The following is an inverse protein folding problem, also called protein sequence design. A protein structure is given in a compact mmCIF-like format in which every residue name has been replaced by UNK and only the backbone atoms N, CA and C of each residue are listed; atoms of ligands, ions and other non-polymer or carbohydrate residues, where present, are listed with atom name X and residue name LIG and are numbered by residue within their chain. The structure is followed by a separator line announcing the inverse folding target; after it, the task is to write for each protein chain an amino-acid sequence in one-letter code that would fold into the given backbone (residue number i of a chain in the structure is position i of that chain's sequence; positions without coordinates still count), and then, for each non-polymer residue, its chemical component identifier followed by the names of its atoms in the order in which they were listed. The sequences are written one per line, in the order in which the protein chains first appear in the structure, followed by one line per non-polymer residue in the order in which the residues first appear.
data_IF_277544478782
#
_entry.id   IF_277544478782
#
_cell.length_a   1.000
_cell.length_b   1.000
_cell.length_c   1.000
_cell.angle_alpha   90.00
_cell.angle_beta   90.00
_cell.angle_gamma   90.00
#
_symmetry.space_group_name_H-M   'P 1'
#
loop_
_entity.id
_entity.type
_entity.pdbx_description
1 polymer ?
2 non-polymer ?
3 non-polymer ?
4 non-polymer ?
5 water ?
#
# COMPACT_ATOMS: atom_id res chain seq x y z
N UNK A 1 2.62 15.54 -8.07
CA UNK A 1 3.85 16.05 -7.47
C UNK A 1 4.16 17.42 -7.96
N UNK A 2 3.41 17.93 -9.03
CA UNK A 2 3.97 19.12 -9.76
C UNK A 2 5.34 18.90 -10.20
N UNK A 3 6.30 19.65 -9.71
CA UNK A 3 7.66 19.50 -10.18
C UNK A 3 8.37 18.23 -9.70
N UNK A 4 7.69 17.59 -8.74
CA UNK A 4 8.27 16.38 -8.16
C UNK A 4 7.40 15.16 -8.48
N UNK A 5 6.60 15.28 -9.50
CA UNK A 5 5.76 14.15 -9.90
C UNK A 5 6.48 12.92 -10.23
N UNK A 6 5.98 11.79 -9.64
CA UNK A 6 6.35 10.45 -10.08
C UNK A 6 5.10 9.68 -10.13
N UNK A 7 5.10 8.61 -10.92
CA UNK A 7 4.00 7.64 -11.02
C UNK A 7 4.57 6.35 -10.54
N UNK A 8 4.21 6.01 -9.32
CA UNK A 8 4.99 4.98 -8.53
C UNK A 8 4.06 3.87 -8.08
N UNK A 9 4.59 2.64 -8.14
CA UNK A 9 3.92 1.50 -7.45
C UNK A 9 4.91 1.00 -6.39
N UNK A 10 4.40 0.75 -5.19
CA UNK A 10 5.17 -0.01 -4.19
C UNK A 10 4.64 -1.48 -4.15
N UNK A 11 5.49 -2.51 -4.27
CA UNK A 11 4.99 -3.87 -4.15
C UNK A 11 5.81 -4.44 -2.95
N UNK A 12 5.17 -5.22 -2.16
CA UNK A 12 5.95 -5.82 -1.07
C UNK A 12 4.91 -6.62 -0.27
N UNK A 13 5.46 -7.51 0.54
CA UNK A 13 4.61 -8.39 1.39
C UNK A 13 3.63 -7.55 2.18
N UNK A 14 2.45 -8.08 2.57
CA UNK A 14 1.59 -7.47 3.52
C UNK A 14 2.44 -7.15 4.78
N UNK A 15 2.37 -5.91 5.29
CA UNK A 15 3.15 -5.66 6.44
C UNK A 15 4.59 -5.14 6.28
N UNK A 16 4.99 -4.88 5.03
CA UNK A 16 6.35 -4.57 4.71
C UNK A 16 6.75 -3.09 4.93
N UNK A 17 5.75 -2.29 5.20
CA UNK A 17 6.12 -0.87 5.60
C UNK A 17 5.77 0.06 4.42
N UNK A 18 4.93 -0.34 3.46
CA UNK A 18 4.55 0.56 2.30
C UNK A 18 3.78 1.73 2.82
N UNK A 19 2.80 1.63 3.73
CA UNK A 19 1.97 2.82 4.05
C UNK A 19 2.87 3.67 4.86
N UNK A 20 3.79 3.11 5.70
CA UNK A 20 4.71 3.99 6.49
C UNK A 20 5.50 4.86 5.52
N UNK A 21 6.08 4.27 4.49
CA UNK A 21 6.92 5.07 3.53
C UNK A 21 6.04 6.03 2.76
N UNK A 22 4.77 5.71 2.53
CA UNK A 22 3.90 6.64 1.76
C UNK A 22 3.67 7.96 2.49
N UNK A 23 3.81 7.94 3.81
CA UNK A 23 3.70 9.20 4.53
C UNK A 23 4.76 10.16 4.07
N UNK A 24 6.03 9.77 3.96
CA UNK A 24 7.05 10.77 3.50
C UNK A 24 6.83 10.98 2.04
N UNK A 25 6.53 9.92 1.27
CA UNK A 25 6.42 10.15 -0.19
C UNK A 25 5.32 11.15 -0.54
N UNK A 26 4.14 11.09 0.10
CA UNK A 26 3.03 12.02 -0.13
C UNK A 26 3.52 13.40 0.19
N UNK A 27 4.21 13.53 1.27
CA UNK A 27 4.46 14.86 1.80
C UNK A 27 5.66 15.42 1.01
N UNK A 28 6.67 14.65 0.74
CA UNK A 28 7.88 15.25 0.13
C UNK A 28 7.68 15.48 -1.35
N UNK A 29 7.00 14.51 -1.98
CA UNK A 29 6.86 14.55 -3.47
C UNK A 29 5.49 15.04 -3.93
N UNK A 30 4.51 15.19 -3.05
CA UNK A 30 3.14 15.76 -3.41
C UNK A 30 2.35 14.80 -4.29
N UNK A 31 2.53 13.52 -3.98
CA UNK A 31 1.82 12.48 -4.78
C UNK A 31 0.54 12.06 -4.10
N UNK A 32 -0.42 11.53 -4.89
CA UNK A 32 -1.67 11.03 -4.27
C UNK A 32 -1.34 9.59 -3.76
N UNK A 33 -1.68 9.26 -2.53
CA UNK A 33 -1.37 7.93 -2.08
C UNK A 33 -2.66 7.09 -2.28
N UNK A 34 -2.59 6.02 -3.07
CA UNK A 34 -3.71 5.15 -3.22
C UNK A 34 -3.46 3.75 -2.63
N UNK A 35 -3.90 3.53 -1.39
CA UNK A 35 -3.82 2.24 -0.76
C UNK A 35 -5.17 1.65 -1.01
N UNK A 36 -5.30 0.52 -1.82
CA UNK A 36 -6.57 0.01 -1.98
C UNK A 36 -7.08 -0.69 -0.66
N UNK A 37 -6.21 -1.04 0.24
CA UNK A 37 -6.69 -1.58 1.57
C UNK A 37 -7.31 -0.40 2.38
N UNK A 38 -6.66 0.74 2.41
CA UNK A 38 -7.33 1.82 3.12
C UNK A 38 -8.61 2.26 2.45
N UNK A 39 -8.67 2.31 1.13
CA UNK A 39 -9.83 2.63 0.30
C UNK A 39 -11.00 1.66 0.54
N UNK A 40 -10.65 0.38 0.63
CA UNK A 40 -11.67 -0.60 1.04
C UNK A 40 -12.16 -0.41 2.44
N UNK A 41 -11.30 -0.19 3.44
CA UNK A 41 -11.70 0.08 4.82
C UNK A 41 -12.55 1.36 4.84
N UNK A 42 -12.18 2.40 4.10
CA UNK A 42 -13.13 3.58 3.95
C UNK A 42 -14.48 3.26 3.22
N UNK A 43 -14.46 2.40 2.22
CA UNK A 43 -15.75 1.97 1.60
C UNK A 43 -16.61 1.15 2.57
N UNK A 44 -15.98 0.35 3.41
CA UNK A 44 -16.65 -0.42 4.45
C UNK A 44 -17.29 0.56 5.42
N UNK A 45 -16.45 1.34 6.16
CA UNK A 45 -16.79 2.11 7.40
C UNK A 45 -17.92 3.07 7.13
N UNK A 46 -17.96 3.60 5.90
CA UNK A 46 -19.13 4.34 5.36
C UNK A 46 -20.29 3.44 4.95
N UNK A 47 -20.36 2.20 5.45
CA UNK A 47 -21.49 1.29 5.13
C UNK A 47 -21.91 1.05 3.67
N UNK A 50 -20.24 -2.23 -1.19
CA UNK A 50 -18.92 -2.75 -0.72
C UNK A 50 -18.83 -2.73 0.82
N UNK A 51 -19.62 -3.65 1.43
CA UNK A 51 -19.93 -3.71 2.86
C UNK A 51 -19.49 -5.04 3.42
N UNK A 52 -20.40 -5.96 3.72
CA UNK A 52 -20.14 -6.98 4.80
C UNK A 52 -19.37 -8.14 4.18
N UNK A 53 -19.71 -8.37 2.92
CA UNK A 53 -18.98 -9.43 2.23
C UNK A 53 -17.54 -9.03 2.00
N UNK A 54 -17.32 -7.79 1.44
CA UNK A 54 -15.88 -7.27 1.37
C UNK A 54 -15.25 -7.29 2.74
N UNK A 55 -15.99 -6.91 3.82
CA UNK A 55 -15.42 -6.94 5.18
C UNK A 55 -14.94 -8.32 5.55
N UNK A 56 -15.79 -9.36 5.33
CA UNK A 56 -15.31 -10.67 5.70
C UNK A 56 -14.07 -11.12 4.89
N UNK A 57 -14.12 -10.90 3.59
CA UNK A 57 -12.98 -11.26 2.73
C UNK A 57 -11.67 -10.62 3.23
N UNK A 58 -11.69 -9.29 3.56
CA UNK A 58 -10.50 -8.62 4.10
C UNK A 58 -10.08 -9.22 5.42
N UNK A 59 -11.03 -9.43 6.36
CA UNK A 59 -10.63 -9.95 7.65
C UNK A 59 -10.19 -11.44 7.56
N UNK A 60 -10.46 -12.16 6.42
CA UNK A 60 -10.00 -13.59 6.25
C UNK A 60 -8.52 -13.54 5.70
N UNK A 61 -8.15 -12.36 5.16
CA UNK A 61 -6.83 -12.17 4.49
C UNK A 61 -6.84 -12.39 3.04
N UNK A 62 -7.98 -12.75 2.44
CA UNK A 62 -8.07 -12.99 1.02
C UNK A 62 -8.23 -11.75 0.21
N UNK A 63 -7.98 -11.86 -1.09
CA UNK A 63 -8.17 -10.80 -1.99
C UNK A 63 -9.61 -10.49 -2.30
N UNK A 64 -9.97 -9.20 -2.41
CA UNK A 64 -11.23 -8.86 -2.93
C UNK A 64 -11.10 -9.01 -4.44
N UNK A 65 -12.23 -9.10 -5.13
CA UNK A 65 -12.27 -9.23 -6.61
C UNK A 65 -11.47 -8.19 -7.42
N UNK A 66 -10.76 -8.60 -8.46
CA UNK A 66 -9.98 -7.69 -9.31
C UNK A 66 -10.84 -6.55 -9.79
N UNK A 67 -12.07 -6.81 -10.18
CA UNK A 67 -12.91 -5.83 -10.80
C UNK A 67 -13.34 -4.75 -9.78
N UNK A 68 -13.54 -5.13 -8.57
CA UNK A 68 -13.93 -4.21 -7.52
C UNK A 68 -12.74 -3.20 -7.30
N UNK A 69 -11.53 -3.71 -7.10
CA UNK A 69 -10.47 -2.81 -6.86
C UNK A 69 -10.08 -2.02 -8.07
N UNK A 70 -10.11 -2.63 -9.28
CA UNK A 70 -9.84 -1.83 -10.49
C UNK A 70 -10.88 -0.66 -10.61
N UNK A 71 -12.12 -0.90 -10.18
CA UNK A 71 -13.20 0.13 -10.22
C UNK A 71 -12.81 1.29 -9.34
N UNK A 72 -12.34 0.95 -8.17
CA UNK A 72 -12.00 2.03 -7.17
C UNK A 72 -10.79 2.79 -7.66
N UNK A 73 -9.80 2.13 -8.24
CA UNK A 73 -8.60 2.87 -8.71
C UNK A 73 -9.00 3.71 -9.94
N UNK A 74 -9.71 3.10 -10.90
CA UNK A 74 -10.10 3.85 -12.09
C UNK A 74 -10.87 5.12 -11.67
N UNK A 75 -11.74 5.04 -10.66
CA UNK A 75 -12.55 6.15 -10.22
C UNK A 75 -11.57 7.27 -9.82
N UNK A 76 -10.47 6.92 -9.15
CA UNK A 76 -9.51 8.03 -8.73
C UNK A 76 -8.91 8.70 -9.91
N UNK A 77 -8.42 7.92 -10.88
CA UNK A 77 -7.85 8.45 -12.11
C UNK A 77 -8.86 9.27 -12.86
N UNK A 78 -10.10 8.78 -12.94
CA UNK A 78 -11.10 9.50 -13.78
C UNK A 78 -11.42 10.87 -13.12
N UNK A 79 -11.38 10.94 -11.79
CA UNK A 79 -11.73 12.24 -11.10
C UNK A 79 -10.62 13.28 -11.20
N UNK A 80 -9.42 12.87 -11.61
CA UNK A 80 -8.19 13.79 -11.71
C UNK A 80 -7.29 13.73 -10.51
N UNK A 81 -7.54 12.80 -9.57
CA UNK A 81 -6.74 12.70 -8.31
C UNK A 81 -5.25 12.41 -8.58
N UNK A 82 -4.95 11.88 -9.77
CA UNK A 82 -3.60 11.30 -9.97
C UNK A 82 -2.76 12.10 -10.92
N UNK A 83 -3.31 13.19 -11.48
CA UNK A 83 -2.59 13.98 -12.50
C UNK A 83 -1.27 14.58 -12.03
N UNK A 84 -1.20 14.85 -10.74
CA UNK A 84 0.03 15.34 -10.13
C UNK A 84 0.99 14.24 -9.60
N UNK A 85 0.73 12.99 -9.99
CA UNK A 85 1.60 11.91 -9.58
C UNK A 85 0.84 11.05 -8.53
N UNK A 86 1.38 9.85 -8.36
CA UNK A 86 0.65 8.98 -7.40
C UNK A 86 1.65 7.92 -6.96
N UNK A 87 1.31 7.40 -5.75
CA UNK A 87 1.99 6.20 -5.28
C UNK A 87 0.91 5.15 -4.90
N UNK A 88 0.96 4.06 -5.64
CA UNK A 88 -0.01 2.89 -5.45
C UNK A 88 0.63 1.92 -4.48
N UNK A 89 -0.20 1.47 -3.47
CA UNK A 89 0.36 0.78 -2.33
C UNK A 89 -0.67 -0.40 -2.13
N UNK A 90 -0.09 -1.55 -2.44
CA UNK A 90 -1.00 -2.74 -2.33
C UNK A 90 -1.81 -2.95 -3.59
N UNK A 91 -1.53 -2.18 -4.62
CA UNK A 91 -2.24 -2.34 -5.93
C UNK A 91 -1.21 -1.94 -6.92
N UNK A 92 -1.13 -2.63 -8.01
CA UNK A 92 -1.80 -3.95 -8.24
C UNK A 92 -1.30 -5.07 -7.36
N UNK A 93 -2.08 -6.13 -7.14
CA UNK A 93 -1.51 -7.20 -6.38
C UNK A 93 -1.79 -8.51 -7.11
N UNK A 94 -2.34 -8.45 -8.35
CA UNK A 94 -2.46 -9.64 -9.20
C UNK A 94 -2.09 -9.17 -10.63
N UNK A 95 -1.82 -10.12 -11.50
CA UNK A 95 -1.50 -9.83 -12.86
C UNK A 95 -2.72 -9.18 -13.56
N UNK A 96 -4.00 -9.68 -13.45
CA UNK A 96 -5.14 -8.92 -14.04
C UNK A 96 -5.25 -7.49 -13.57
N UNK A 97 -4.86 -7.25 -12.33
CA UNK A 97 -4.86 -5.78 -11.89
C UNK A 97 -3.78 -4.99 -12.55
N UNK A 98 -2.59 -5.57 -12.73
CA UNK A 98 -1.47 -4.87 -13.44
C UNK A 98 -1.89 -4.55 -14.91
N UNK A 99 -2.49 -5.54 -15.54
CA UNK A 99 -2.94 -5.32 -16.95
C UNK A 99 -4.04 -4.25 -16.96
N UNK A 100 -4.94 -4.27 -15.96
CA UNK A 100 -6.06 -3.34 -15.90
C UNK A 100 -5.45 -1.97 -15.69
N UNK A 101 -4.47 -1.85 -14.81
CA UNK A 101 -3.80 -0.55 -14.65
C UNK A 101 -3.08 -0.04 -15.94
N UNK A 102 -2.40 -0.95 -16.67
CA UNK A 102 -1.74 -0.55 -17.92
C UNK A 102 -2.79 0.06 -18.89
N UNK A 103 -4.01 -0.45 -18.91
CA UNK A 103 -5.12 0.06 -19.77
C UNK A 103 -5.56 1.42 -19.29
N UNK A 104 -5.68 1.60 -17.97
CA UNK A 104 -6.10 2.87 -17.44
C UNK A 104 -5.06 3.88 -17.81
N UNK A 105 -3.76 3.59 -17.65
CA UNK A 105 -2.72 4.60 -17.93
C UNK A 105 -2.64 4.81 -19.47
N UNK A 106 -2.87 3.73 -20.21
CA UNK A 106 -2.76 3.83 -21.71
C UNK A 106 -3.81 4.81 -22.18
N UNK A 107 -5.02 4.70 -21.62
CA UNK A 107 -6.11 5.58 -21.99
C UNK A 107 -5.97 7.03 -21.60
N UNK A 108 -4.99 7.35 -20.74
CA UNK A 108 -4.71 8.77 -20.51
C UNK A 108 -3.37 9.21 -21.11
N UNK A 109 -2.59 8.28 -21.60
CA UNK A 109 -1.29 8.63 -22.16
C UNK A 109 -0.24 8.92 -21.09
N UNK A 110 -0.54 8.58 -19.82
CA UNK A 110 0.49 8.69 -18.79
C UNK A 110 1.18 7.31 -18.70
N UNK A 111 2.30 7.25 -18.00
CA UNK A 111 3.01 5.96 -17.85
C UNK A 111 3.63 5.91 -16.43
N UNK A 112 3.98 4.69 -16.01
CA UNK A 112 4.68 4.53 -14.72
C UNK A 112 6.11 5.02 -14.74
N UNK A 113 6.56 5.71 -13.66
CA UNK A 113 7.90 6.08 -13.46
C UNK A 113 8.76 4.93 -12.93
N UNK A 114 8.30 4.30 -11.84
CA UNK A 114 9.19 3.41 -11.11
C UNK A 114 8.28 2.48 -10.36
N UNK A 115 8.77 1.27 -10.13
CA UNK A 115 8.07 0.33 -9.24
C UNK A 115 9.15 -0.05 -8.22
N UNK A 116 8.79 -0.03 -6.95
CA UNK A 116 9.80 -0.24 -5.89
C UNK A 116 9.33 -1.47 -5.14
N UNK A 117 10.20 -2.48 -5.04
CA UNK A 117 9.84 -3.74 -4.42
C UNK A 117 10.52 -3.79 -3.04
N UNK A 118 9.72 -3.96 -1.99
CA UNK A 118 10.22 -3.92 -0.61
C UNK A 118 10.59 -5.38 -0.26
N UNK A 119 11.90 -5.65 -0.18
CA UNK A 119 12.29 -7.04 0.15
C UNK A 119 12.34 -7.25 1.65
N UNK A 120 11.64 -8.27 2.08
CA UNK A 120 11.57 -8.52 3.58
C UNK A 120 11.04 -9.91 3.72
N UNK A 121 11.51 -10.62 4.75
CA UNK A 121 11.05 -12.02 4.89
C UNK A 121 9.84 -12.22 5.79
N UNK A 122 9.16 -13.36 5.69
CA UNK A 122 7.89 -13.52 6.40
C UNK A 122 8.02 -13.50 7.91
N UNK A 123 9.15 -13.97 8.46
CA UNK A 123 9.26 -13.94 9.94
C UNK A 123 9.33 -12.49 10.43
N UNK A 124 10.03 -11.65 9.73
CA UNK A 124 10.05 -10.24 10.22
C UNK A 124 8.70 -9.66 10.00
N UNK A 125 8.00 -10.00 8.92
CA UNK A 125 6.61 -9.38 8.75
C UNK A 125 5.74 -9.74 9.95
N UNK A 126 5.81 -10.93 10.51
CA UNK A 126 4.98 -11.29 11.63
C UNK A 126 5.31 -10.39 12.81
N UNK A 127 6.56 -9.93 12.96
CA UNK A 127 6.95 -9.09 14.08
C UNK A 127 6.43 -7.68 13.68
N UNK A 128 6.50 -7.32 12.41
CA UNK A 128 5.98 -5.94 12.06
C UNK A 128 4.48 -5.83 12.36
N UNK A 129 3.70 -6.84 12.01
CA UNK A 129 2.21 -6.77 12.16
C UNK A 129 1.88 -6.87 13.66
N UNK A 130 2.62 -7.69 14.39
CA UNK A 130 2.24 -7.94 15.78
C UNK A 130 2.32 -6.66 16.64
N UNK A 131 3.16 -5.72 16.28
CA UNK A 131 3.26 -4.44 17.04
C UNK A 131 2.43 -3.32 16.45
N UNK A 132 1.68 -3.54 15.42
CA UNK A 132 1.05 -2.43 14.69
C UNK A 132 -0.12 -1.89 15.39
N UNK A 133 -0.30 -0.58 15.37
CA UNK A 133 -1.69 -0.03 15.60
C UNK A 133 -1.92 1.17 14.68
N UNK A 134 -3.20 1.50 14.51
CA UNK A 134 -3.52 2.35 13.40
C UNK A 134 -4.48 3.46 13.85
N UNK A 135 -4.25 4.70 13.35
CA UNK A 135 -5.32 5.71 13.48
C UNK A 135 -6.37 5.51 12.38
N UNK A 136 -7.60 5.02 12.73
CA UNK A 136 -8.55 4.63 11.68
C UNK A 136 -8.99 5.73 10.70
N UNK A 137 -9.03 7.00 11.14
CA UNK A 137 -9.61 8.04 10.24
C UNK A 137 -8.64 8.41 9.16
N UNK A 138 -7.33 8.32 9.43
CA UNK A 138 -6.28 8.83 8.50
C UNK A 138 -5.53 7.68 7.91
N UNK A 139 -5.55 6.55 8.63
CA UNK A 139 -4.82 5.37 8.09
C UNK A 139 -3.35 5.43 8.61
N UNK A 140 -2.96 6.48 9.35
CA UNK A 140 -1.62 6.50 9.89
C UNK A 140 -1.32 5.23 10.75
N UNK A 141 -0.08 4.82 10.69
CA UNK A 141 0.27 3.55 11.39
C UNK A 141 1.46 3.78 12.28
N UNK A 142 1.45 3.02 13.38
CA UNK A 142 2.58 3.08 14.34
C UNK A 142 2.99 1.66 14.72
N UNK A 143 4.12 1.55 15.37
CA UNK A 143 4.55 0.20 15.85
C UNK A 143 5.00 0.42 17.31
N UNK A 144 4.49 -0.40 18.22
CA UNK A 144 4.79 -0.18 19.63
C UNK A 144 6.24 -0.29 19.98
N UNK A 145 7.06 -1.06 19.21
CA UNK A 145 8.49 -1.10 19.43
C UNK A 145 9.28 -0.13 18.53
N UNK A 146 8.99 -0.15 17.21
CA UNK A 146 9.98 0.39 16.19
C UNK A 146 9.50 1.70 15.62
N UNK A 147 8.29 2.15 15.89
CA UNK A 147 7.80 3.42 15.38
C UNK A 147 6.60 3.88 16.17
N UNK A 148 6.82 4.18 17.46
CA UNK A 148 5.72 4.44 18.38
C UNK A 148 5.07 5.79 18.22
N UNK A 149 3.87 5.95 18.71
CA UNK A 149 3.26 7.30 18.78
C UNK A 149 4.14 8.13 19.76
N UNK A 150 4.07 9.45 19.56
CA UNK A 150 4.77 10.35 20.50
C UNK A 150 4.16 10.34 21.90
N UNK A 151 2.85 10.24 21.99
CA UNK A 151 2.12 10.14 23.27
C UNK A 151 1.44 8.73 23.26
N UNK A 152 1.35 8.15 24.46
CA UNK A 152 0.80 6.76 24.59
C UNK A 152 -0.59 6.57 24.11
N UNK A 153 -0.79 5.58 23.20
CA UNK A 153 -2.12 5.19 22.88
C UNK A 153 -2.86 6.06 21.88
N UNK A 154 -2.16 7.13 21.39
CA UNK A 154 -2.96 8.11 20.58
C UNK A 154 -2.15 8.65 19.34
N UNK A 155 -2.96 9.02 18.36
CA UNK A 155 -2.43 9.55 17.14
C UNK A 155 -1.67 10.87 17.37
N UNK A 156 -0.53 11.00 16.68
CA UNK A 156 0.34 12.19 16.83
C UNK A 156 -0.35 13.45 16.34
N UNK A 157 -1.19 13.34 15.33
CA UNK A 157 -1.77 14.54 14.67
C UNK A 157 -3.06 14.94 15.41
N UNK A 158 -3.97 13.99 15.59
CA UNK A 158 -5.35 14.26 16.18
C UNK A 158 -5.53 13.99 17.68
N UNK A 159 -4.62 13.23 18.30
CA UNK A 159 -4.82 12.81 19.67
C UNK A 159 -5.88 11.73 19.82
N UNK A 160 -6.40 11.16 18.71
CA UNK A 160 -7.48 10.23 18.79
C UNK A 160 -6.86 8.82 19.04
N UNK A 161 -7.68 7.90 19.55
CA UNK A 161 -7.09 6.60 19.97
C UNK A 161 -6.56 5.85 18.73
N UNK A 162 -5.53 5.04 19.06
CA UNK A 162 -5.08 4.05 18.03
C UNK A 162 -5.80 2.75 18.28
N UNK A 163 -5.95 1.96 17.24
CA UNK A 163 -6.79 0.77 17.28
C UNK A 163 -6.15 -0.40 16.50
N UNK A 164 -6.65 -1.56 16.82
CA UNK A 164 -6.29 -2.87 16.22
C UNK A 164 -7.00 -2.91 14.87
N UNK A 165 -6.35 -3.65 13.94
CA UNK A 165 -6.96 -4.05 12.64
C UNK A 165 -7.44 -5.51 12.67
N UNK A 166 -8.69 -5.68 12.35
CA UNK A 166 -9.27 -7.01 12.52
C UNK A 166 -8.61 -7.98 11.61
N UNK A 167 -7.90 -7.57 10.54
CA UNK A 167 -7.28 -8.60 9.73
C UNK A 167 -5.88 -9.03 10.24
N UNK A 168 -5.45 -8.40 11.36
CA UNK A 168 -4.20 -8.71 11.98
C UNK A 168 -4.29 -9.94 12.94
N UNK A 169 -5.21 -10.81 12.65
CA UNK A 169 -5.31 -12.03 13.48
C UNK A 169 -4.42 -13.11 12.80
N UNK A 170 -4.02 -14.14 13.57
CA UNK A 170 -2.96 -15.06 13.12
C UNK A 170 -3.36 -15.79 11.83
N UNK A 171 -4.60 -16.27 11.72
CA UNK A 171 -4.95 -17.03 10.50
C UNK A 171 -4.96 -16.13 9.26
N UNK A 172 -5.55 -14.90 9.41
CA UNK A 172 -5.48 -13.98 8.23
C UNK A 172 -4.05 -13.56 7.83
N UNK A 173 -3.18 -13.40 8.82
CA UNK A 173 -1.73 -13.08 8.46
C UNK A 173 -1.16 -14.17 7.61
N UNK A 174 -1.47 -15.41 8.01
CA UNK A 174 -1.03 -16.58 7.15
C UNK A 174 -1.62 -16.54 5.76
N UNK A 175 -2.89 -16.30 5.63
CA UNK A 175 -3.56 -16.10 4.30
C UNK A 175 -2.89 -15.00 3.50
N UNK A 176 -2.72 -13.81 4.15
CA UNK A 176 -2.17 -12.69 3.47
C UNK A 176 -0.80 -12.98 2.89
N UNK A 177 0.08 -13.62 3.69
CA UNK A 177 1.38 -14.00 3.19
C UNK A 177 1.25 -15.05 2.05
N UNK A 178 0.39 -16.03 2.23
CA UNK A 178 0.32 -17.11 1.22
C UNK A 178 -0.13 -16.54 -0.13
N UNK A 179 -1.21 -15.75 -0.10
CA UNK A 179 -1.74 -15.20 -1.41
C UNK A 179 -0.72 -14.19 -1.99
N UNK A 180 -0.03 -13.43 -1.10
CA UNK A 180 1.05 -12.58 -1.61
C UNK A 180 2.15 -13.37 -2.38
N UNK A 181 2.60 -14.53 -1.84
CA UNK A 181 3.66 -15.26 -2.55
C UNK A 181 3.12 -15.90 -3.84
N UNK A 182 1.85 -16.38 -3.81
CA UNK A 182 1.27 -17.03 -5.00
C UNK A 182 0.92 -16.04 -6.12
N UNK A 183 0.27 -14.92 -5.78
CA UNK A 183 -0.40 -14.03 -6.74
C UNK A 183 0.29 -12.71 -6.95
N UNK A 184 0.93 -12.18 -5.89
CA UNK A 184 1.47 -10.80 -5.98
C UNK A 184 2.92 -10.85 -6.39
N UNK A 185 3.71 -11.76 -5.80
CA UNK A 185 5.12 -11.86 -6.10
C UNK A 185 5.51 -11.92 -7.62
N UNK A 186 4.69 -12.56 -8.47
CA UNK A 186 4.88 -12.55 -9.96
C UNK A 186 4.94 -11.19 -10.62
N UNK A 187 4.38 -10.20 -9.93
CA UNK A 187 4.47 -8.84 -10.40
C UNK A 187 5.88 -8.28 -10.39
N UNK A 188 6.78 -8.85 -9.60
CA UNK A 188 8.14 -8.34 -9.62
C UNK A 188 8.74 -8.62 -11.01
N UNK A 189 8.56 -9.83 -11.52
CA UNK A 189 9.09 -10.07 -12.91
C UNK A 189 8.37 -9.26 -13.97
N UNK A 190 7.05 -9.06 -13.82
CA UNK A 190 6.19 -8.30 -14.71
C UNK A 190 6.81 -6.94 -14.88
N UNK A 191 7.19 -6.31 -13.77
CA UNK A 191 7.77 -4.95 -13.85
C UNK A 191 9.23 -4.90 -14.17
N UNK A 192 9.99 -5.91 -13.78
CA UNK A 192 11.42 -6.00 -14.21
C UNK A 192 11.49 -6.13 -15.72
N UNK A 193 10.56 -6.87 -16.30
CA UNK A 193 10.45 -6.98 -17.79
C UNK A 193 10.17 -5.70 -18.52
N UNK A 194 9.62 -4.70 -17.83
CA UNK A 194 9.34 -3.38 -18.34
C UNK A 194 10.53 -2.48 -18.01
N UNK A 195 11.48 -2.95 -17.21
CA UNK A 195 12.69 -2.23 -16.91
C UNK A 195 12.54 -1.09 -15.95
N UNK A 196 11.42 -1.11 -15.17
CA UNK A 196 11.20 0.02 -14.22
C UNK A 196 11.17 -0.35 -12.73
N UNK A 197 11.57 -1.56 -12.42
CA UNK A 197 11.57 -2.07 -11.01
C UNK A 197 12.92 -1.91 -10.32
N UNK A 198 12.90 -1.39 -9.11
CA UNK A 198 14.08 -1.27 -8.25
C UNK A 198 13.64 -1.90 -6.86
N UNK A 199 14.61 -2.34 -6.08
CA UNK A 199 14.39 -3.04 -4.80
C UNK A 199 14.96 -2.22 -3.71
N UNK A 200 14.33 -2.32 -2.53
CA UNK A 200 14.88 -1.69 -1.30
C UNK A 200 14.85 -2.75 -0.24
N UNK A 201 15.76 -2.59 0.69
CA UNK A 201 15.85 -3.56 1.83
C UNK A 201 14.91 -3.11 2.90
N UNK A 202 13.73 -3.68 2.92
CA UNK A 202 12.68 -3.23 3.86
C UNK A 202 12.95 -3.72 5.30
N UNK A 203 13.96 -4.59 5.50
CA UNK A 203 14.28 -5.05 6.83
C UNK A 203 14.95 -3.97 7.68
N UNK A 204 15.50 -2.92 7.07
CA UNK A 204 16.18 -1.93 7.82
C UNK A 204 15.27 -0.99 8.61
N UNK A 205 15.82 -0.21 9.54
CA UNK A 205 14.98 0.78 10.22
C UNK A 205 14.26 1.75 9.27
N UNK A 206 13.13 2.31 9.74
CA UNK A 206 12.29 3.07 8.78
C UNK A 206 13.03 4.21 8.11
N UNK A 207 13.82 4.98 8.88
CA UNK A 207 14.58 6.04 8.21
C UNK A 207 15.54 5.63 7.20
N UNK A 208 16.22 4.46 7.35
CA UNK A 208 17.10 3.90 6.35
C UNK A 208 16.37 3.39 5.16
N UNK A 209 15.11 2.88 5.32
CA UNK A 209 14.37 2.53 4.14
C UNK A 209 13.99 3.82 3.34
N UNK A 210 13.63 4.89 4.05
CA UNK A 210 13.30 6.16 3.44
C UNK A 210 14.54 6.60 2.63
N UNK A 211 15.76 6.56 3.21
CA UNK A 211 16.92 6.96 2.38
C UNK A 211 17.13 6.08 1.15
N UNK A 212 16.84 4.79 1.16
CA UNK A 212 16.95 4.05 0.00
C UNK A 212 15.92 4.39 -1.03
N UNK A 213 14.71 4.71 -0.59
CA UNK A 213 13.73 5.15 -1.49
C UNK A 213 14.07 6.49 -2.15
N UNK A 214 14.56 7.42 -1.39
CA UNK A 214 15.00 8.72 -1.96
C UNK A 214 16.08 8.55 -3.03
N UNK A 215 16.91 7.52 -2.92
CA UNK A 215 17.95 7.28 -3.93
C UNK A 215 17.41 6.84 -5.24
N UNK A 216 16.27 6.17 -5.22
CA UNK A 216 15.62 5.69 -6.39
C UNK A 216 14.70 6.75 -7.03
N UNK A 217 14.10 7.63 -6.26
CA UNK A 217 13.16 8.67 -6.77
C UNK A 217 13.92 9.89 -7.31
X LIG B 1 -0.85 -0.50 4.40
X LIG C 1 -3.84 -3.48 3.12
X LIG C 1 -4.45 -2.44 4.08
X LIG C 1 -3.00 -3.03 2.03
X LIG C 1 -3.07 -4.58 3.98
X LIG C 1 -1.83 -5.51 3.62
X LIG C 1 -1.77 -5.77 2.19
X LIG C 1 -1.86 -6.67 4.63
X LIG C 1 -0.59 -4.46 4.03
X LIG C 1 -0.41 -3.57 5.30
X LIG C 1 -0.63 -4.42 6.49
X LIG C 1 -1.24 -2.36 5.09
X LIG C 1 1.13 -3.30 5.10
X LIG C 1 2.04 -1.99 4.79
X LIG C 1 1.14 -0.85 4.56
X LIG C 1 3.03 -2.41 3.79
X LIG C 1 2.86 -1.83 6.16
X LIG C 1 2.72 -0.68 7.26
X LIG C 1 1.36 -0.66 7.73
X LIG C 1 3.34 0.61 6.79
X LIG C 1 -4.97 -4.39 2.43
X LIG C 1 -5.99 -4.79 3.36
X LIG C 1 -6.67 -6.01 2.61
X LIG C 1 -7.58 -5.47 1.68
X LIG C 1 -5.83 -6.96 1.86
X LIG C 1 -5.26 -7.95 2.70
X LIG C 1 -6.94 -7.54 0.95
X LIG C 1 -7.89 -8.35 1.73
X LIG C 1 -7.68 -6.29 0.50
X LIG C 1 -7.03 -5.70 -0.64
X LIG C 1 -6.35 -4.46 -0.58
X LIG C 1 -5.87 -4.15 -1.77
X LIG C 1 -6.29 -5.16 -2.67
X LIG C 1 -6.13 -5.32 -4.03
X LIG C 1 -5.37 -4.60 -4.86
X LIG C 1 -6.73 -6.49 -4.55
X LIG C 1 -7.45 -7.25 -3.75
X LIG C 1 -7.64 -7.14 -2.43
X LIG C 1 -7.07 -5.97 -1.87
X LIG C 1 3.73 -1.22 8.33
X LIG C 1 3.37 -2.42 9.17
X LIG C 1 4.04 -2.17 10.53
X LIG C 1 5.48 -2.10 10.50
X LIG C 1 3.48 -0.94 11.24
X LIG C 1 3.37 -1.19 12.62
X LIG C 1 4.65 -0.03 11.01
X LIG C 1 4.73 0.95 12.03
X LIG C 1 5.90 -0.78 11.14
X LIG C 1 7.04 -0.41 10.37
X LIG C 1 7.06 0.20 9.12
X LIG C 1 8.34 0.31 8.72
X LIG C 1 9.14 -0.21 9.70
X LIG C 1 10.54 -0.53 9.77
X LIG C 1 11.35 -0.17 8.77
X LIG C 1 11.01 -1.11 10.90
X LIG C 1 10.12 -1.55 11.90
X LIG C 1 8.76 -1.35 11.85
X LIG C 1 8.25 -0.77 10.70
X LIG D 1 3.06 6.70 9.41
X LIG D 1 1.70 6.43 9.08
X LIG D 1 3.06 8.03 10.25
X LIG D 1 4.40 8.54 10.26
X LIG D 1 2.80 7.76 11.71
X LIG D 1 3.80 6.83 12.19
X LIG E 1 7.94 7.67 10.43
X LIG E 1 6.64 7.18 10.24
X LIG E 1 9.07 6.77 9.91
X LIG E 1 9.06 6.78 8.51
X LIG E 1 10.44 7.35 10.33
X LIG E 1 10.82 6.90 11.63
#
# INVERSE_FOLDING_TARGET
GNSKKHNLILIGAPGSGKGTQCEFIKKEYGLAHLSTGDMLREAIKNGTKIGLEAKSIIESGNFVGDEIVLGLVKEKFDLGVCVNGFVLDGFPRTIPQAEGLAKILSEIGDSLTSVIYFEIDDSEIIERISGRCTHPASGRIYHVKYNPPKQPGIDDVTGEPLVWRDDDNAEAVKVRLDVFHKQTAPLVKFYEDLGILKRVNAKLPPKEVTEQIKKIL
MG MG
AP5 PA O1A O2A O3A PB O1B O2B O3B PG O1G O2G O3G PD O1D O2D O3D PE O1E O2E O5F C5F C4F O4F C3F O3F C2F O2F C1F N9A C8A N7A C5A C6A N6A N1A C2A N3A C4A O5J C5J C4J O4J C3J O3J C2J O2J C1J N9B C8B N7B C5B C6B N6B N1B C2B N3B C4B
GOL C1 O1 C2 O2 C3 O3
GOL C1 O1 C2 O2 C3 O3
#
